data_IF_255311751970
#
_entry.id   IF_255311751970
#
_cell.length_a   1.000
_cell.length_b   1.000
_cell.length_c   1.000
_cell.angle_alpha   90.00
_cell.angle_beta   90.00
_cell.angle_gamma   90.00
#
_symmetry.space_group_name_H-M   'P 1'
#
loop_
_entity.id
_entity.type
_entity.pdbx_description
1 polymer ?
#
# COMPACT_ATOMS: atom_id res chain seq x y z
N UNK A 1 -3.83 -26.08 -9.20
CA UNK A 1 -4.00 -24.50 -9.07
C UNK A 1 -4.19 -24.29 -10.60
N UNK A 2 -5.42 -23.39 -10.67
CA UNK A 2 -5.89 -23.20 -12.10
C UNK A 2 -4.74 -21.75 -12.81
N UNK A 3 -4.09 -22.84 -13.83
CA UNK A 3 -3.21 -22.44 -14.33
C UNK A 3 -3.44 -21.28 -15.73
N UNK A 4 -5.14 -21.49 -15.73
CA UNK A 4 -5.80 -20.64 -16.93
C UNK A 4 -5.88 -19.12 -16.16
N UNK A 5 -6.21 -19.44 -14.54
CA UNK A 5 -6.63 -17.88 -14.05
C UNK A 5 -4.78 -17.19 -13.86
N UNK A 6 -3.86 -17.96 -13.46
CA UNK A 6 -2.46 -17.58 -13.08
C UNK A 6 -2.04 -16.75 -14.36
N UNK A 7 -2.51 -17.36 -15.31
CA UNK A 7 -2.12 -16.84 -17.15
C UNK A 7 -3.29 -15.77 -17.31
N UNK A 8 -4.38 -15.12 -16.91
CA UNK A 8 -5.14 -14.50 -17.02
C UNK A 8 -4.56 -13.29 -15.78
N UNK A 9 -4.02 -13.22 -15.22
CA UNK A 9 -3.82 -12.65 -14.11
C UNK A 9 -2.46 -11.85 -14.46
N UNK A 10 -1.66 -12.73 -14.96
CA UNK A 10 -0.17 -12.28 -15.56
C UNK A 10 -0.61 -11.43 -16.78
N UNK A 11 -1.42 -11.62 -17.86
CA UNK A 11 -2.06 -10.68 -18.84
C UNK A 11 -2.31 -9.52 -17.60
N UNK A 12 -3.51 -9.41 -17.23
CA UNK A 12 -3.53 -8.24 -16.95
C UNK A 12 -2.50 -7.51 -15.55
N UNK A 13 -1.69 -8.14 -15.26
CA UNK A 13 -0.30 -7.22 -14.93
C UNK A 13 0.36 -6.40 -15.80
N UNK A 14 0.19 -7.44 -16.80
CA UNK A 14 1.28 -6.79 -17.89
C UNK A 14 0.32 -5.52 -18.29
N UNK A 15 -0.67 -5.84 -18.62
CA UNK A 15 -1.56 -5.00 -18.94
C UNK A 15 -1.08 -3.22 -18.58
N UNK A 16 -1.73 -3.21 -16.89
CA UNK A 16 -1.46 -2.55 -16.24
C UNK A 16 -0.10 -1.80 -16.31
N UNK A 17 1.09 -2.43 -16.26
CA UNK A 17 2.25 -2.31 -16.52
C UNK A 17 2.94 -1.57 -17.48
N UNK A 18 1.85 -1.75 -18.54
CA UNK A 18 3.09 -1.54 -19.88
C UNK A 18 1.62 -0.41 -20.58
N UNK A 19 0.61 -0.44 -20.52
CA UNK A 19 -0.22 0.60 -21.05
C UNK A 19 0.15 2.25 -21.21
N UNK A 20 0.10 2.45 -22.13
CA UNK A 20 -0.06 4.19 -22.66
C UNK A 20 -1.15 4.80 -21.74
N UNK A 21 -2.27 4.02 -22.07
CA UNK A 21 -3.23 4.43 -21.43
C UNK A 21 -3.06 4.16 -19.97
N UNK A 22 -3.27 5.66 -19.39
CA UNK A 22 -3.17 5.27 -17.16
C UNK A 22 -4.69 4.83 -17.38
N UNK A 23 -6.03 5.29 -17.79
CA UNK A 23 -7.23 4.66 -17.62
C UNK A 23 -7.36 3.00 -17.93
N UNK A 24 -6.81 2.62 -19.19
CA UNK A 24 -6.57 0.97 -19.17
C UNK A 24 -5.79 0.58 -18.19
N UNK A 25 -4.90 1.03 -18.44
CA UNK A 25 -3.84 0.59 -16.60
C UNK A 25 -4.21 0.54 -15.56
N UNK A 26 -4.95 1.53 -15.12
CA UNK A 26 -6.01 1.27 -13.75
C UNK A 26 -6.89 0.30 -13.55
N UNK A 27 -8.24 0.14 -14.86
CA UNK A 27 -8.43 -0.63 -15.62
C UNK A 27 -8.26 -2.28 -15.32
N UNK A 28 -6.98 -2.54 -15.89
CA UNK A 28 -6.28 -3.70 -15.51
C UNK A 28 -5.67 -4.37 -14.43
N UNK A 29 -5.25 -3.01 -13.64
CA UNK A 29 -4.40 -3.67 -12.24
C UNK A 29 -5.79 -3.56 -10.68
N UNK A 30 -6.97 -2.63 -11.19
CA UNK A 30 -8.28 -3.12 -10.80
C UNK A 30 -9.00 -4.86 -11.31
N UNK A 31 -9.19 -5.06 -12.12
CA UNK A 31 -9.33 -6.29 -12.95
C UNK A 31 -8.68 -7.40 -12.09
N UNK A 32 -7.05 -7.76 -12.25
CA UNK A 32 -6.06 -8.00 -11.55
C UNK A 32 -6.62 -8.41 -10.23
N UNK A 33 -6.29 -6.96 -9.16
CA UNK A 33 -6.63 -7.32 -7.87
C UNK A 33 -7.92 -7.96 -7.70
N UNK A 34 -8.90 -7.29 -8.26
CA UNK A 34 -10.32 -8.23 -7.91
C UNK A 34 -10.68 -9.73 -7.85
N UNK A 35 -9.71 -10.22 -9.04
CA UNK A 35 -9.85 -11.75 -8.99
C UNK A 35 -8.78 -12.08 -8.59
N UNK A 36 -7.56 -11.58 -8.12
CA UNK A 36 -6.95 -12.41 -7.23
C UNK A 36 -7.37 -12.27 -6.25
N UNK A 37 -8.40 -11.55 -5.55
CA UNK A 37 -8.92 -11.24 -4.08
C UNK A 37 -9.80 -12.55 -3.85
N UNK A 38 -11.09 -12.47 -4.75
CA UNK A 38 -11.89 -13.38 -5.43
C UNK A 38 -11.17 -14.82 -4.90
N UNK A 39 -10.47 -15.58 -5.80
CA UNK A 39 -9.90 -16.71 -5.74
C UNK A 39 -8.42 -16.90 -4.70
N UNK A 40 -8.44 -15.89 -3.80
CA UNK A 40 -7.04 -15.48 -2.87
C UNK A 40 -5.90 -15.86 -3.44
N UNK A 41 -5.11 -15.24 -4.60
CA UNK A 41 -4.04 -15.46 -4.91
C UNK A 41 -3.54 -14.24 -4.88
N UNK A 42 -2.43 -14.09 -3.73
CA UNK A 42 -1.61 -13.49 -3.54
C UNK A 42 -1.16 -12.69 -5.12
N UNK A 43 -1.28 -11.27 -5.64
CA UNK A 43 -0.60 -10.88 -7.06
C UNK A 43 1.17 -11.14 -6.64
N UNK A 44 1.64 -10.68 -5.76
CA UNK A 44 2.79 -10.80 -5.05
C UNK A 44 3.75 -12.51 -5.88
N UNK A 45 2.56 -13.41 -5.90
CA UNK A 45 2.84 -14.76 -6.13
C UNK A 45 3.29 -15.06 -7.80
N UNK A 46 2.36 -14.06 -8.60
CA UNK A 46 2.12 -14.12 -9.83
C UNK A 46 2.98 -13.52 -10.67
N UNK A 47 3.93 -12.67 -10.44
CA UNK A 47 4.99 -11.76 -10.91
C UNK A 47 5.99 -12.47 -11.10
N UNK A 48 6.26 -13.40 -10.23
CA UNK A 48 7.99 -14.38 -10.24
C UNK A 48 7.61 -15.05 -11.64
N UNK A 49 7.76 -14.53 -12.43
CA UNK A 49 9.27 -15.52 -13.56
C UNK A 49 10.16 -15.21 -13.40
N UNK A 50 10.56 -16.60 -12.94
CA UNK A 50 12.03 -16.25 -12.74
C UNK A 50 13.13 -16.14 -12.46
N UNK A 51 13.11 -14.78 -14.06
CA UNK A 51 13.67 -14.17 -14.94
C UNK A 51 14.05 -12.61 -14.12
N UNK A 52 12.77 -12.52 -13.12
CA UNK A 52 12.44 -11.01 -12.68
C UNK A 52 13.11 -11.09 -11.04
N UNK A 53 14.00 -11.83 -10.43
CA UNK A 53 14.41 -11.44 -9.35
C UNK A 53 15.66 -10.37 -8.95
N UNK A 54 15.66 -9.15 -9.95
CA UNK A 54 16.18 -8.12 -9.96
C UNK A 54 15.48 -7.02 -8.94
N UNK A 55 16.47 -6.59 -7.56
CA UNK A 55 15.83 -5.60 -6.64
C UNK A 55 16.84 -4.59 -7.88
N UNK A 56 15.30 -3.37 -7.83
CA UNK A 56 15.40 -1.96 -8.15
C UNK A 56 14.95 -1.29 -7.07
N UNK A 57 15.31 0.53 -7.63
CA UNK A 57 14.74 1.16 -7.00
C UNK A 57 14.01 2.23 -8.38
N UNK A 58 12.77 3.17 -7.27
CA UNK A 58 12.40 4.05 -8.33
C UNK A 58 12.39 5.18 -7.55
N UNK A 59 12.42 6.51 -7.61
CA UNK A 59 11.73 7.38 -6.94
C UNK A 59 10.22 8.14 -6.94
N UNK A 60 9.60 8.54 -6.08
CA UNK A 60 8.57 9.01 -6.51
C UNK A 60 8.98 10.66 -5.92
N UNK A 61 9.21 11.75 -6.48
CA UNK A 61 9.25 13.68 -6.06
C UNK A 61 8.41 13.89 -5.59
N UNK A 62 8.49 15.10 -4.63
CA UNK A 62 7.74 15.63 -4.13
C UNK A 62 8.62 16.88 -3.69
N UNK A 63 7.46 18.09 -3.30
CA UNK A 63 8.08 19.53 -3.44
C UNK A 63 8.92 19.61 -1.78
N UNK A 64 9.11 20.33 -1.25
CA UNK A 64 9.60 20.77 -0.04
C UNK A 64 8.83 19.91 1.12
N UNK A 65 8.07 19.68 1.14
CA UNK A 65 7.27 18.77 2.18
C UNK A 65 6.60 17.16 2.03
N UNK A 66 6.59 15.99 2.67
CA UNK A 66 6.04 15.02 2.31
C UNK A 66 4.20 14.99 2.65
N UNK A 67 3.69 14.65 2.10
CA UNK A 67 2.20 14.45 2.67
C UNK A 67 2.13 14.18 4.11
N UNK A 68 1.55 15.02 5.10
CA UNK A 68 1.42 14.40 6.49
C UNK A 68 0.87 12.56 6.60
N UNK A 69 0.14 12.32 5.80
CA UNK A 69 -0.20 10.40 5.53
C UNK A 69 0.91 9.82 5.09
N UNK A 70 2.04 10.23 4.47
CA UNK A 70 3.11 9.42 3.94
C UNK A 70 3.69 8.77 4.96
N UNK A 71 3.91 8.78 6.38
CA UNK A 71 4.45 7.75 7.41
C UNK A 71 3.49 6.82 7.43
N UNK A 72 2.43 6.69 7.36
CA UNK A 72 1.25 5.75 8.17
C UNK A 72 1.07 4.74 6.17
N UNK A 73 1.23 5.68 4.78
CA UNK A 73 1.05 4.87 3.91
C UNK A 73 2.33 3.82 3.47
N UNK A 74 3.40 4.48 3.60
CA UNK A 74 4.65 3.99 3.69
C UNK A 74 4.71 3.04 4.01
N UNK A 75 4.52 2.61 5.57
CA UNK A 75 4.06 1.52 6.75
C UNK A 75 3.30 0.41 5.93
N UNK A 76 2.07 0.64 5.27
CA UNK A 76 0.92 0.23 4.81
C UNK A 76 1.75 -0.58 3.84
N UNK A 77 2.39 0.06 3.00
CA UNK A 77 3.22 -0.66 1.78
C UNK A 77 4.38 -1.36 1.77
N UNK A 78 5.33 -1.32 2.57
CA UNK A 78 5.94 -2.12 3.40
C UNK A 78 5.60 -3.33 3.71
N UNK A 79 4.42 -3.13 4.77
CA UNK A 79 3.96 -4.36 4.80
C UNK A 79 3.06 -5.36 4.30
N UNK A 80 2.36 -4.81 3.51
CA UNK A 80 1.54 -5.64 2.81
C UNK A 80 1.77 -5.97 1.29
N UNK A 81 3.01 -4.72 0.54
CA UNK A 81 3.69 -5.14 -0.85
C UNK A 81 4.57 -5.63 -1.37
N UNK A 82 5.54 -5.62 -0.44
CA UNK A 82 7.09 -6.46 -0.60
C UNK A 82 7.58 -5.25 -1.11
N UNK A 83 7.43 -4.31 -0.58
CA UNK A 83 8.46 -3.08 -1.29
C UNK A 83 8.92 -2.44 0.30
N UNK A 84 10.21 -2.18 0.08
CA UNK A 84 11.04 -1.25 1.53
C UNK A 84 10.54 0.66 0.65
N UNK A 85 10.23 1.10 1.52
CA UNK A 85 10.16 3.00 1.03
C UNK A 85 10.84 3.36 2.40
N UNK A 86 12.08 4.48 1.34
CA UNK A 86 13.21 5.27 1.88
C UNK A 86 12.62 6.85 1.98
N UNK A 87 12.52 7.45 2.94
CA UNK A 87 12.46 8.99 2.66
C UNK A 87 14.02 9.66 2.62
N UNK A 88 13.66 10.23 1.52
CA UNK A 88 15.64 11.32 1.30
C UNK A 88 15.04 12.61 0.40
N UNK A 89 15.95 13.56 1.20
CA UNK A 89 15.95 14.88 1.27
C UNK A 89 16.30 15.44 2.13
N UNK A 90 16.59 16.72 1.75
CA UNK A 90 17.00 17.84 2.71
C UNK A 90 16.50 18.93 2.87
N UNK A 91 17.04 19.91 3.76
CA UNK A 91 16.59 21.42 4.25
C UNK A 91 16.59 22.27 2.94
N UNK A 92 16.92 21.94 1.67
CA UNK A 92 17.54 22.72 0.22
C UNK A 92 17.53 22.00 -0.70
N UNK A 93 16.95 20.83 -0.83
CA UNK A 93 16.23 20.07 -1.77
C UNK A 93 15.09 19.53 -1.29
N UNK A 94 14.37 19.20 -3.39
CA UNK A 94 12.97 18.66 -2.53
C UNK A 94 12.81 17.17 -2.01
N UNK A 95 11.70 16.80 -1.56
CA UNK A 95 11.77 15.55 -0.21
C UNK A 95 11.18 14.44 -1.79
N UNK A 96 11.95 13.40 -1.38
CA UNK A 96 11.57 12.21 -2.26
C UNK A 96 11.48 10.70 -1.43
N UNK A 97 10.55 9.68 -1.63
CA UNK A 97 10.54 8.25 -1.46
C UNK A 97 11.01 7.66 -2.19
N UNK A 98 11.86 6.69 -2.15
CA UNK A 98 12.69 5.46 -2.85
C UNK A 98 11.99 4.48 -2.46
N UNK A 99 10.90 3.62 -3.16
CA UNK A 99 10.36 2.30 -3.65
C UNK A 99 11.93 1.45 -3.63
N UNK A 100 11.89 0.46 -3.12
CA UNK A 100 13.43 -0.78 -3.01
C UNK A 100 11.89 -1.88 -3.88
N UNK A 101 12.40 -2.57 -4.03
CA UNK A 101 11.32 -4.04 -4.64
C UNK A 101 11.61 -4.67 -6.01
N UNK A 102 10.85 -5.65 -6.06
CA UNK A 102 10.83 -6.32 -7.67
C UNK A 102 10.01 -5.17 -8.10
N UNK A 103 10.02 -5.06 -9.65
CA UNK A 103 10.07 -3.28 -10.44
C UNK A 103 8.15 -3.70 -10.47
N UNK A 104 8.11 -5.08 -10.63
CA UNK A 104 5.75 -4.68 -10.49
C UNK A 104 5.46 -4.66 -9.06
N UNK A 105 6.57 -4.90 -7.52
CA UNK A 105 6.12 -4.64 -7.13
C UNK A 105 5.77 -3.01 -6.40
N UNK A 106 7.07 -2.05 -7.39
CA UNK A 106 7.16 -0.95 -6.93
C UNK A 106 6.23 -0.43 -7.88
N UNK A 107 5.41 -0.90 -8.87
CA UNK A 107 4.63 0.08 -9.51
C UNK A 107 3.40 -0.26 -8.74
N UNK A 108 2.80 -0.83 -8.66
CA UNK A 108 1.71 -1.18 -7.56
C UNK A 108 1.43 -0.64 -6.51
N UNK A 109 2.72 -0.68 -5.86
CA UNK A 109 3.03 -0.01 -4.61
C UNK A 109 3.20 1.64 -4.90
N UNK A 110 3.14 2.43 -5.45
CA UNK A 110 3.42 3.54 -6.67
C UNK A 110 1.54 3.98 -6.63
N UNK A 111 1.19 2.88 -6.83
CA UNK A 111 -0.31 3.70 -7.57
C UNK A 111 -0.98 3.11 -6.17
N UNK A 112 -0.96 2.28 -5.16
CA UNK A 112 -1.60 2.55 -3.87
C UNK A 112 -1.54 3.52 -3.01
N UNK A 113 0.06 3.80 -3.12
CA UNK A 113 0.42 5.30 -2.47
C UNK A 113 -0.41 5.93 -2.39
N UNK A 114 -0.72 6.37 -4.16
CA UNK A 114 -1.04 7.64 -4.31
C UNK A 114 -2.53 8.04 -3.99
N UNK A 115 -3.42 6.71 -4.52
CA UNK A 115 -4.84 6.78 -4.02
C UNK A 115 -5.22 6.63 -2.73
N UNK A 116 -4.13 5.57 -1.89
CA UNK A 116 -4.49 6.09 -0.08
C UNK A 116 -4.01 7.23 0.60
N UNK A 117 -3.17 7.77 -0.51
CA UNK A 117 -2.71 9.25 0.69
C UNK A 117 -3.70 9.84 -0.20
N UNK A 118 -4.50 10.23 -1.23
CA UNK A 118 -5.93 11.00 -1.60
C UNK A 118 -7.44 10.74 -0.37
N UNK A 119 -7.01 9.31 -0.38
CA UNK A 119 -8.32 8.38 0.11
C UNK A 119 -7.99 9.08 1.88
N UNK A 120 -7.15 8.79 2.65
CA UNK A 120 -6.80 9.05 3.91
C UNK A 120 -7.11 10.83 3.81
N UNK A 121 -6.59 11.73 2.99
CA UNK A 121 -6.74 13.27 2.97
C UNK A 121 -8.34 13.62 3.12
N UNK A 122 -9.08 12.91 1.76
CA UNK A 122 -10.61 13.38 1.68
C UNK A 122 -11.10 12.74 3.21
N UNK A 123 -10.78 11.22 3.52
CA UNK A 123 -11.64 11.06 4.49
C UNK A 123 -11.54 12.14 5.76
N UNK A 124 -10.18 12.73 5.91
CA UNK A 124 -10.34 13.46 6.95
C UNK A 124 -11.01 14.85 6.74
N UNK A 125 -10.60 15.41 5.17
CA UNK A 125 -11.61 16.78 5.05
C UNK A 125 -13.05 16.44 5.17
N UNK A 126 -13.79 15.23 5.18
CA UNK A 126 -15.27 15.26 5.05
C UNK A 126 -15.57 15.17 6.74
N UNK A 127 -14.97 14.17 7.41
CA UNK A 127 -15.11 14.49 8.88
C UNK A 127 -14.71 15.70 9.63
N UNK A 128 -13.79 16.39 8.73
CA UNK A 128 -13.24 17.96 9.64
C UNK A 128 -14.86 18.78 9.01
N UNK A 129 -14.95 19.13 8.00
CA UNK A 129 -16.01 19.73 7.46
C UNK A 129 -17.19 19.23 8.31
N UNK A 130 -17.44 18.37 8.43
CA UNK A 130 -19.10 17.33 8.92
C UNK A 130 -18.74 18.23 10.73
N UNK A 131 -17.92 18.11 11.34
CA UNK A 131 -17.92 18.44 12.81
C UNK A 131 -16.71 19.62 13.11
N UNK A 132 -16.99 20.97 12.03
CA UNK A 132 -16.12 22.02 12.70
C UNK A 132 -15.93 22.92 13.33
N UNK A 133 -17.42 22.66 13.98
CA UNK A 133 -17.32 23.17 15.58
C UNK A 133 -16.60 22.26 16.70
N UNK A 134 -16.61 21.10 16.49
CA UNK A 134 -16.01 20.49 17.55
C UNK A 134 -14.49 19.71 17.23
N UNK A 135 -14.32 19.93 16.38
CA UNK A 135 -12.82 19.18 15.60
C UNK A 135 -12.00 20.35 14.90
N UNK A 136 -10.90 20.03 15.25
CA UNK A 136 -9.85 21.15 14.86
C UNK A 136 -8.86 20.41 13.88
N UNK A 137 -7.72 21.71 13.05
CA UNK A 137 -6.79 20.61 12.82
C UNK A 137 -5.96 19.88 13.54
N UNK A 138 -5.63 20.35 14.90
CA UNK A 138 -4.78 19.56 15.49
C UNK A 138 -5.59 18.22 15.87
N UNK A 139 -6.42 17.70 15.62
CA UNK A 139 -6.89 16.34 15.84
C UNK A 139 -6.94 15.63 14.51
N UNK A 140 -6.06 16.16 13.12
CA UNK A 140 -5.80 15.53 12.25
C UNK A 140 -4.90 14.57 12.12
N UNK A 141 -3.90 14.61 13.32
CA UNK A 141 -3.02 13.50 13.47
C UNK A 141 -3.59 11.91 14.19
N UNK A 142 -4.89 12.80 14.76
CA UNK A 142 -5.19 11.15 16.07
C UNK A 142 -6.07 10.82 14.96
N UNK A 143 -6.59 11.07 13.96
CA UNK A 143 -7.80 10.16 13.09
C UNK A 143 -7.01 9.64 12.06
N UNK A 144 -5.80 10.15 11.62
CA UNK A 144 -5.20 9.32 10.74
C UNK A 144 -4.60 8.48 11.29
N UNK A 145 -3.73 8.14 12.76
CA UNK A 145 -3.56 7.02 12.80
C UNK A 145 -4.48 6.16 13.37
N UNK A 146 -5.85 6.48 13.77
CA UNK A 146 -6.66 5.84 14.29
C UNK A 146 -7.05 5.16 12.28
N UNK A 147 -7.53 5.83 11.45
CA UNK A 147 -7.36 5.45 9.91
C UNK A 147 -6.13 4.34 9.62
N UNK A 148 -5.09 4.25 9.74
CA UNK A 148 -4.50 3.62 9.30
C UNK A 148 -4.40 2.21 10.35
N UNK A 149 -4.40 2.18 11.78
CA UNK A 149 -4.66 1.56 12.75
C UNK A 149 -5.94 0.30 12.54
N UNK A 150 -7.05 1.22 11.48
CA UNK A 150 -8.43 0.73 11.47
C UNK A 150 -8.04 -0.25 9.79
N UNK A 151 -7.02 0.29 9.02
CA UNK A 151 -6.98 0.02 7.58
C UNK A 151 -5.94 -1.51 7.60
N UNK A 152 -4.79 -1.46 8.93
CA UNK A 152 -3.53 -2.51 9.08
C UNK A 152 -4.82 -3.63 9.83
N UNK A 153 -6.02 -3.30 10.75
CA UNK A 153 -6.71 -4.28 11.10
C UNK A 153 -6.65 -5.25 10.45
N UNK A 154 -7.76 -4.34 9.34
CA UNK A 154 -8.55 -4.98 8.23
C UNK A 154 -7.82 -6.48 7.34
N UNK A 155 -6.49 -5.67 6.66
CA UNK A 155 -5.60 -6.44 5.59
C UNK A 155 -5.06 -7.26 6.66
N UNK A 156 -4.77 -7.29 7.99
CA UNK A 156 -4.15 -8.35 8.49
C UNK A 156 -5.09 -9.52 8.68
N UNK A 157 -6.22 -9.10 9.32
CA UNK A 157 -7.70 -9.94 9.01
C UNK A 157 -7.83 -10.57 7.80
N UNK A 158 -7.67 -10.03 6.82
CA UNK A 158 -7.95 -10.45 4.81
C UNK A 158 -6.93 -11.69 4.69
N UNK A 159 -5.55 -10.96 5.20
CA UNK A 159 -4.37 -12.25 5.77
C UNK A 159 -4.79 -13.32 6.46
N UNK A 160 -4.71 -13.18 7.23
CA UNK A 160 -5.05 -14.44 8.22
C UNK A 160 -6.28 -15.20 7.78
N UNK A 161 -7.32 -14.64 7.14
CA UNK A 161 -8.35 -15.43 5.98
C UNK A 161 -7.82 -16.42 5.27
N UNK A 162 -7.21 -15.49 4.12
CA UNK A 162 -6.60 -16.07 3.02
C UNK A 162 -5.61 -17.06 3.28
N UNK A 163 -4.67 -16.63 4.13
CA UNK A 163 -3.73 -18.43 4.22
C UNK A 163 -3.97 -18.86 5.25
N UNK A 164 -5.84 -19.25 6.06
CA UNK A 164 -6.50 -20.36 6.48
C UNK A 164 -7.22 -21.36 5.40
N UNK A 165 -7.71 -20.52 4.63
CA UNK A 165 -8.19 -21.05 3.34
C UNK A 165 -7.92 -21.44 2.26
N UNK A 166 -6.67 -20.90 2.08
CA UNK A 166 -5.54 -21.46 0.85
C UNK A 166 -4.73 -22.34 1.07
N UNK A 167 -3.92 -22.49 2.05
CA UNK A 167 -2.76 -22.89 2.28
C UNK A 167 -3.08 -24.32 3.02
N UNK A 168 -3.73 -25.08 2.23
CA UNK A 168 -4.31 -26.32 2.90
C UNK A 168 -3.36 -27.28 3.12
N UNK A 169 -1.80 -27.30 2.82
CA UNK A 169 -0.68 -28.15 2.94
C UNK A 169 0.33 -27.50 3.96
N UNK A 170 1.08 -27.96 5.00
CA UNK A 170 2.11 -27.62 5.80
C UNK A 170 3.40 -26.97 4.56
N UNK A 171 3.51 -27.70 3.36
CA UNK A 171 4.25 -27.70 2.24
C UNK A 171 4.16 -26.19 1.77
N UNK A 172 3.43 -26.02 1.29
CA UNK A 172 2.91 -24.94 0.61
C UNK A 172 2.97 -23.63 1.60
N UNK A 173 2.68 -23.55 2.94
CA UNK A 173 3.11 -22.81 3.77
C UNK A 173 4.39 -22.56 4.06
N UNK A 174 5.01 -23.12 4.02
CA UNK A 174 6.31 -23.39 3.76
C UNK A 174 7.74 -23.18 3.23
N UNK A 175 6.80 -22.91 1.82
CA UNK A 175 7.19 -22.79 0.46
C UNK A 175 7.07 -21.06 0.31
N UNK A 176 5.77 -20.72 0.81
CA UNK A 176 5.72 -19.40 0.64
C UNK A 176 6.60 -18.57 1.63
N UNK A 177 6.55 -18.76 3.14
CA UNK A 177 7.02 -18.18 4.04
C UNK A 177 8.86 -18.27 3.73
N UNK A 178 9.04 -19.28 2.82
CA UNK A 178 10.82 -19.36 2.58
C UNK A 178 11.21 -18.29 1.26
N UNK A 179 10.23 -17.89 0.52
CA UNK A 179 10.10 -17.59 -0.57
C UNK A 179 9.93 -15.64 -0.47
N UNK A 180 9.32 -15.14 1.14
CA UNK A 180 8.91 -14.34 1.50
C UNK A 180 10.23 -13.69 1.97
N UNK A 181 11.10 -14.32 2.79
CA UNK A 181 12.22 -14.32 3.86
C UNK A 181 13.04 -14.15 2.74
N UNK A 182 13.62 -14.98 1.88
CA UNK A 182 14.70 -14.49 0.62
C UNK A 182 14.24 -13.42 -0.11
N UNK A 183 13.01 -12.43 -0.19
CA UNK A 183 12.86 -11.59 -1.18
C UNK A 183 12.88 -10.59 -0.16
N UNK A 184 12.39 -10.43 1.50
CA UNK A 184 13.10 -9.42 1.92
C UNK A 184 14.51 -9.61 2.49
N UNK A 185 14.83 -10.93 2.54
CA UNK A 185 16.87 -10.57 2.57
C UNK A 185 17.45 -10.19 1.55
N UNK A 186 16.34 -10.05 0.03
CA UNK A 186 17.05 -9.80 -0.96
C UNK A 186 17.24 -7.98 -0.80
N UNK A 187 16.07 -7.66 -0.86
CA UNK A 187 15.61 -5.93 -0.45
C UNK A 187 16.91 -5.52 0.66
N UNK A 188 16.80 -6.26 1.58
CA UNK A 188 18.00 -5.79 2.69
C UNK A 188 19.37 -5.53 2.38
N UNK A 189 19.75 -6.32 2.13
CA UNK A 189 21.04 -6.81 1.01
C UNK A 189 21.18 -5.35 -0.03
N UNK A 190 20.52 -5.37 -0.59
CA UNK A 190 20.46 -4.09 -2.03
C UNK A 190 20.06 -2.90 -1.06
N UNK A 191 19.45 -2.62 -0.18
CA UNK A 191 19.87 -1.38 0.80
C UNK A 191 20.98 -1.24 1.47
N UNK A 192 21.69 -2.42 2.02
CA UNK A 192 22.63 -1.92 2.74
C UNK A 192 24.07 -1.63 1.54
N UNK A 193 23.76 -2.02 0.48
CA UNK A 193 24.95 -1.78 -0.53
C UNK A 193 24.77 -0.66 -1.06
N UNK A 194 23.47 -0.27 -1.53
CA UNK A 194 23.29 1.20 -1.97
C UNK A 194 23.15 2.51 -0.86
N UNK A 195 22.78 1.75 0.60
CA UNK A 195 22.70 3.26 1.47
C UNK A 195 23.60 3.23 2.45
N UNK A 196 24.48 3.92 2.81
CA UNK A 196 25.87 4.01 3.78
C UNK A 196 25.09 4.29 5.07
N UNK A 197 24.27 4.96 5.05
CA UNK A 197 23.83 6.33 6.02
C UNK A 197 22.40 6.26 6.17
N UNK A 198 21.86 5.28 6.07
CA UNK A 198 20.17 5.11 6.90
C UNK A 198 20.36 5.67 8.55
N UNK A 199 19.51 6.89 8.62
CA UNK A 199 18.88 6.65 10.02
C UNK A 199 17.48 6.62 9.85
N UNK A 200 17.07 5.75 11.25
CA UNK A 200 15.46 5.44 11.91
C UNK A 200 14.79 7.15 12.16
N UNK A 201 13.56 7.50 11.73
CA UNK A 201 13.12 7.99 11.92
C UNK A 201 12.72 8.57 13.32
N UNK A 202 12.57 9.20 13.84
CA UNK A 202 12.54 9.31 15.04
C UNK A 202 10.84 9.63 15.48
N UNK A 203 10.29 8.56 16.74
CA UNK A 203 8.95 8.53 16.78
C UNK A 203 8.35 10.06 17.60
N UNK A 204 7.70 10.35 16.73
CA UNK A 204 6.82 11.56 17.91
C UNK A 204 5.62 10.95 18.36
N UNK A 205 5.91 11.37 19.66
CA UNK A 205 4.61 11.18 20.38
C UNK A 205 2.89 12.03 19.90
N UNK A 206 2.26 11.56 19.55
CA UNK A 206 0.96 11.99 19.40
C UNK A 206 -0.22 12.20 20.55
N UNK A 207 -0.31 13.73 20.59
CA UNK A 207 -1.41 13.82 21.89
C UNK A 207 -3.08 13.22 21.13
N UNK A 208 -3.61 12.25 21.67
CA UNK A 208 -4.43 11.39 21.11
C UNK A 208 -6.32 12.22 21.26
N UNK A 209 -6.68 12.53 20.40
CA UNK A 209 -7.99 12.99 20.83
C UNK A 209 -8.82 11.43 20.35
N UNK A 210 -9.82 10.72 21.40
CA UNK A 210 -10.00 9.96 20.94
C UNK A 210 -11.42 9.55 20.31
N UNK A 211 -11.91 10.97 20.36
CA UNK A 211 -13.21 10.91 19.40
C UNK A 211 -12.68 10.78 17.83
N UNK A 212 -11.87 11.47 17.35
CA UNK A 212 -10.92 11.53 15.98
C UNK A 212 -10.52 10.61 15.62
N UNK A 213 -9.34 9.55 16.39
CA UNK A 213 -8.78 8.29 16.89
C UNK A 213 -10.32 7.52 16.45
N UNK A 214 -11.03 7.20 17.48
CA UNK A 214 -12.28 6.19 16.68
C UNK A 214 -12.99 6.61 15.56
N UNK A 215 -13.51 7.67 14.98
CA UNK A 215 -13.88 7.99 13.68
C UNK A 215 -12.68 7.69 12.96
N UNK A 216 -11.72 7.73 12.69
CA UNK A 216 -10.39 7.20 11.88
C UNK A 216 -10.62 6.01 11.76
N UNK A 217 -10.14 5.34 12.54
CA UNK A 217 -10.30 3.40 13.19
C UNK A 217 -11.61 2.98 12.23
N UNK A 218 -12.66 3.76 12.44
CA UNK A 218 -14.21 2.99 11.81
C UNK A 218 -13.73 3.23 10.17
N UNK A 219 -13.58 4.56 9.83
CA UNK A 219 -13.24 4.83 8.34
C UNK A 219 -12.11 3.99 7.41
N UNK A 220 -11.15 3.68 7.99
CA UNK A 220 -9.72 2.76 8.33
C UNK A 220 -10.36 1.31 7.92
N UNK A 221 -11.23 0.83 8.79
CA UNK A 221 -11.63 -0.18 8.59
C UNK A 221 -12.82 -0.05 7.26
N UNK A 222 -13.73 0.42 6.93
CA UNK A 222 -14.22 0.60 6.10
C UNK A 222 -13.66 1.04 4.78
N UNK A 223 -12.26 1.24 4.58
CA UNK A 223 -11.74 1.65 3.26
C UNK A 223 -11.40 0.35 2.84
N UNK A 224 -11.75 0.36 1.44
CA UNK A 224 -11.46 -0.32 0.47
C UNK A 224 -10.35 -0.58 -0.69
N UNK A 225 -9.08 -1.08 -0.60
CA UNK A 225 -8.41 -0.94 -1.51
C UNK A 225 -8.54 -1.32 -3.07
N UNK A 226 -9.34 -2.11 -2.59
CA UNK A 226 -9.35 -2.79 -4.03
C UNK A 226 -10.68 -2.19 -4.98
N UNK A 227 -11.06 -1.31 -4.09
CA UNK A 227 -11.92 -0.27 -4.59
C UNK A 227 -11.55 0.83 -5.19
N UNK A 228 -10.39 1.17 -4.83
CA UNK A 228 -9.71 2.01 -5.74
C UNK A 228 -9.38 2.74 -6.61
N UNK A 229 -9.87 1.50 -7.18
CA UNK A 229 -9.81 1.20 -9.30
C UNK A 229 -10.78 1.58 -9.54
N UNK A 230 -12.22 1.40 -9.12
CA UNK A 230 -13.19 1.41 -9.54
C UNK A 230 -13.93 2.54 -8.94
N UNK A 231 -13.51 3.58 -9.72
CA UNK A 231 -14.45 5.25 -9.61
C UNK A 231 -14.91 5.66 -8.38
N UNK A 232 -14.64 6.95 -8.54
CA UNK A 232 -14.50 8.52 -8.15
C UNK A 232 -16.63 8.42 -7.70
N UNK A 233 -17.18 7.81 -8.70
CA UNK A 233 -18.71 8.28 -8.76
C UNK A 233 -19.45 7.83 -7.63
N UNK A 234 -19.23 6.38 -7.26
CA UNK A 234 -20.27 5.94 -6.23
C UNK A 234 -20.25 6.74 -4.50
N UNK A 235 -18.73 7.35 -4.53
CA UNK A 235 -18.98 8.22 -3.12
C UNK A 235 -19.49 9.33 -3.61
N UNK A 236 -20.32 10.51 -4.08
CA UNK A 236 -20.56 11.37 -4.55
C UNK A 236 -22.04 11.16 -4.47
N UNK A 237 -22.93 10.14 -4.28
CA UNK A 237 -23.83 9.30 -4.24
C UNK A 237 -25.20 9.86 -2.47
N UNK A 238 -23.73 10.19 -1.80
CA UNK A 238 -24.65 9.66 0.03
C UNK A 238 -23.72 10.85 0.46
N UNK A 239 -24.26 11.49 -0.27
CA UNK A 239 -24.16 13.03 0.33
C UNK A 239 -25.46 13.94 0.50
#
# INVERSE_FOLDING_TARGET
MNDALISKLKKLLALAGNNPSQEEAEAALSKAQALAIENGIDLALIGSNEDEEVIVRENMEFGQRLPTVNVYVSNVLTKFFNVRIITSGGRYGGRKLIFIGKQSDINTAKYVYTWLSETMVRCWHSYYKANSYTVNIKHKQSYLFGFYNGLISKLESNKKSVESDKLKTEEQKNKYSVAIVNLEKKIQTFIDNEFTNLRSGATKRISMNKDSYSRGLTDGINCNIAKGGIGNRAVAQLA
#
